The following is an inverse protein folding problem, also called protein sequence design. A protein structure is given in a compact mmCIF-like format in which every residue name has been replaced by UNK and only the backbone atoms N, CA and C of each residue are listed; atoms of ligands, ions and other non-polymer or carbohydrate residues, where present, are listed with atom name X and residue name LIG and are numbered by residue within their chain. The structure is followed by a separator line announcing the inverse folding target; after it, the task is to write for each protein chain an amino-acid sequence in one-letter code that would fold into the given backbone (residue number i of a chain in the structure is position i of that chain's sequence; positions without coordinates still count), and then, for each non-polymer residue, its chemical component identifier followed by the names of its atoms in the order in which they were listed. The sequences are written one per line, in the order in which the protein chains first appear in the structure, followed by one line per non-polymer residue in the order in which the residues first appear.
data_IF_520040709938
#
_entry.id   IF_520040709938
#
_cell.length_a   1.000
_cell.length_b   1.000
_cell.length_c   1.000
_cell.angle_alpha   90.00
_cell.angle_beta   90.00
_cell.angle_gamma   90.00
#
_symmetry.space_group_name_H-M   'P 1'
#
loop_
_entity.id
_entity.type
_entity.pdbx_description
1 polymer ?
#
# COMPACT_ATOMS: atom_id res chain seq x y z
N UNK A 1 20.54 -26.20 -3.30
CA UNK A 1 19.00 -25.20 -3.65
C UNK A 1 18.13 -26.41 -1.96
N UNK A 2 17.45 -25.45 -0.78
CA UNK A 2 16.95 -25.73 -0.10
C UNK A 2 15.30 -25.80 -0.85
N UNK A 3 14.43 -27.05 -0.11
CA UNK A 3 13.54 -26.97 -0.64
C UNK A 3 12.55 -25.24 -0.63
N UNK A 4 13.02 -24.88 0.93
CA UNK A 4 11.95 -23.57 0.62
C UNK A 4 12.27 -22.39 -0.40
N UNK A 5 13.53 -22.69 -0.59
CA UNK A 5 14.12 -22.01 -1.72
C UNK A 5 13.70 -22.29 -2.93
N UNK A 6 13.35 -23.02 -3.35
CA UNK A 6 13.10 -23.64 -5.05
C UNK A 6 11.57 -22.97 -5.07
N UNK A 7 10.39 -23.40 -3.94
CA UNK A 7 9.46 -23.04 -3.67
C UNK A 7 9.40 -21.41 -4.02
N UNK A 8 9.93 -20.48 -3.34
CA UNK A 8 10.07 -19.04 -3.67
C UNK A 8 10.29 -18.83 -5.15
N UNK A 9 11.49 -19.01 -5.74
CA UNK A 9 11.74 -19.20 -7.02
C UNK A 9 10.52 -19.32 -8.10
N UNK A 10 9.60 -20.57 -7.73
CA UNK A 10 8.87 -20.70 -8.63
C UNK A 10 7.31 -20.03 -8.55
N UNK A 11 7.36 -19.21 -7.65
CA UNK A 11 6.65 -18.30 -7.42
C UNK A 11 6.89 -17.27 -8.13
N UNK A 12 7.92 -16.95 -7.85
CA UNK A 12 8.47 -15.65 -8.51
C UNK A 12 8.57 -16.07 -10.14
N UNK A 13 8.83 -16.85 -10.62
CA UNK A 13 8.63 -17.22 -11.89
C UNK A 13 6.97 -17.01 -12.28
N UNK A 14 6.06 -17.88 -11.69
CA UNK A 14 5.22 -17.84 -11.87
C UNK A 14 4.23 -16.50 -11.68
N UNK A 15 4.61 -15.74 -11.15
CA UNK A 15 4.59 -14.03 -10.85
C UNK A 15 5.00 -13.37 -12.12
N UNK A 16 6.00 -13.24 -12.80
CA UNK A 16 7.08 -13.30 -14.09
C UNK A 16 5.97 -13.33 -15.04
N UNK A 17 5.74 -14.56 -15.17
CA UNK A 17 4.95 -15.25 -16.53
C UNK A 17 3.29 -14.47 -16.47
N UNK A 18 2.59 -14.35 -15.19
CA UNK A 18 1.40 -14.00 -15.38
C UNK A 18 1.40 -12.25 -15.36
N UNK A 19 2.83 -11.19 -15.61
CA UNK A 19 2.32 -9.99 -15.51
C UNK A 19 1.91 -10.28 -17.26
N UNK A 20 0.78 -8.82 -17.41
CA UNK A 20 -0.05 -8.72 -18.33
C UNK A 20 1.06 -7.33 -19.14
N UNK A 21 1.99 -8.28 -20.29
CA UNK A 21 2.25 -6.56 -20.72
C UNK A 21 1.87 -5.78 -21.85
N UNK A 22 1.59 -4.53 -21.64
CA UNK A 22 1.24 -3.91 -23.13
C UNK A 22 2.30 -2.91 -23.52
N UNK A 23 3.15 -3.16 -24.39
CA UNK A 23 4.49 -2.22 -24.58
C UNK A 23 5.16 -2.16 -23.46
N UNK A 24 6.24 -1.25 -23.05
CA UNK A 24 6.73 -0.83 -22.12
C UNK A 24 6.44 -1.11 -20.52
N UNK A 25 5.13 -0.87 -20.72
CA UNK A 25 3.76 -1.29 -19.50
C UNK A 25 3.96 -2.51 -18.64
N UNK A 26 4.00 -2.84 -17.32
CA UNK A 26 3.80 -4.54 -17.21
C UNK A 26 2.83 -4.31 -15.57
N UNK A 27 1.81 -5.24 -15.57
CA UNK A 27 0.96 -4.86 -14.49
C UNK A 27 -0.05 -6.31 -14.37
N UNK A 28 -0.52 -6.37 -13.29
CA UNK A 28 -0.55 -7.64 -12.36
C UNK A 28 -2.52 -7.42 -12.25
N UNK A 29 -3.63 -7.85 -12.38
CA UNK A 29 -5.20 -7.39 -12.05
C UNK A 29 -5.29 -8.07 -11.10
N UNK A 30 -6.83 -7.59 -10.67
CA UNK A 30 -7.46 -7.79 -9.67
C UNK A 30 -9.07 -7.96 -10.22
N UNK A 31 -9.57 -8.50 -10.18
CA UNK A 31 -11.19 -8.76 -10.33
C UNK A 31 -10.97 -8.96 -11.91
N UNK A 32 -10.12 -8.87 -12.47
CA UNK A 32 -9.80 -8.74 -14.12
C UNK A 32 -9.50 -7.44 -14.93
N UNK A 33 -9.05 -6.55 -13.33
CA UNK A 33 -8.96 -5.17 -13.88
C UNK A 33 -7.30 -4.83 -13.50
N UNK A 34 -6.51 -4.02 -14.28
CA UNK A 34 -5.11 -3.68 -13.89
C UNK A 34 -5.41 -2.43 -12.63
N UNK A 35 -4.50 -2.83 -11.57
CA UNK A 35 -4.49 -2.81 -10.54
C UNK A 35 -2.99 -2.46 -10.22
N UNK A 36 -2.64 -0.45 -9.62
CA UNK A 36 -1.51 -0.14 -9.24
C UNK A 36 -1.23 -1.12 -7.71
N UNK A 37 -2.38 -1.22 -7.00
CA UNK A 37 -1.66 -2.10 -5.41
C UNK A 37 -1.34 -3.45 -5.90
N UNK A 38 -1.85 -3.94 -6.36
CA UNK A 38 -1.44 -5.10 -6.66
C UNK A 38 -0.25 -5.48 -7.45
N UNK A 39 0.05 -4.22 -8.49
CA UNK A 39 1.34 -4.40 -8.98
C UNK A 39 2.26 -3.51 -8.20
N UNK A 40 2.16 -2.92 -7.09
CA UNK A 40 2.75 -2.51 -6.26
C UNK A 40 3.77 -4.19 -5.22
N UNK A 41 2.63 -4.56 -4.79
CA UNK A 41 2.84 -5.79 -4.06
C UNK A 41 4.07 -6.53 -4.60
N UNK A 42 3.70 -7.40 -6.17
CA UNK A 42 4.60 -7.85 -6.81
C UNK A 42 5.75 -7.29 -6.98
N UNK A 43 6.27 -6.09 -7.54
CA UNK A 43 7.02 -4.93 -7.50
C UNK A 43 8.05 -5.35 -5.53
N UNK A 44 7.27 -5.67 -4.63
CA UNK A 44 7.64 -5.49 -3.24
C UNK A 44 8.41 -7.21 -3.16
N UNK A 45 7.35 -7.97 -3.92
CA UNK A 45 8.04 -9.12 -3.43
C UNK A 45 9.38 -9.64 -4.69
N UNK A 46 9.47 -9.05 -6.17
CA UNK A 46 10.26 -9.11 -6.57
C UNK A 46 11.55 -8.56 -5.72
N UNK A 47 11.58 -7.33 -5.29
CA UNK A 47 12.13 -6.33 -4.20
C UNK A 47 13.06 -7.48 -3.18
N UNK A 48 11.90 -8.14 -2.52
CA UNK A 48 12.35 -9.11 -1.77
C UNK A 48 13.47 -10.01 -2.10
N UNK A 49 13.39 -10.36 -2.87
CA UNK A 49 14.04 -11.55 -3.82
C UNK A 49 16.01 -10.80 -4.64
N UNK A 50 15.42 -9.39 -4.18
CA UNK A 50 16.91 -9.21 -4.91
C UNK A 50 16.64 -8.66 -6.07
N UNK A 51 15.62 -8.49 -6.85
CA UNK A 51 15.30 -7.63 -7.91
C UNK A 51 15.20 -6.19 -7.85
N UNK A 52 16.00 -5.27 -9.27
CA UNK A 52 15.91 -3.70 -9.15
C UNK A 52 15.20 -3.28 -10.02
N UNK A 53 15.42 -2.04 -10.41
CA UNK A 53 14.57 -1.17 -11.68
C UNK A 53 15.27 -1.45 -13.03
N UNK A 54 16.48 -2.09 -12.98
CA UNK A 54 16.71 -2.81 -14.27
C UNK A 54 16.24 -4.20 -14.71
N UNK A 55 15.81 -4.83 -13.87
CA UNK A 55 15.11 -6.12 -13.89
C UNK A 55 13.41 -6.00 -14.65
N UNK A 56 13.41 -6.35 -16.09
CA UNK A 56 12.42 -6.42 -17.18
C UNK A 56 11.25 -6.07 -16.45
N UNK A 57 10.80 -7.37 -15.78
CA UNK A 57 9.23 -7.61 -15.03
C UNK A 57 9.32 -6.19 -13.87
N UNK A 58 10.39 -5.72 -13.33
CA UNK A 58 10.79 -4.14 -12.32
C UNK A 58 10.21 -3.56 -13.00
N UNK A 59 10.96 -2.97 -14.04
CA UNK A 59 10.98 -1.92 -14.73
C UNK A 59 9.62 -1.50 -15.49
N UNK A 60 8.99 -2.49 -15.98
CA UNK A 60 7.74 -2.12 -16.81
C UNK A 60 6.59 -2.24 -15.60
N UNK A 61 6.61 -2.75 -14.28
CA UNK A 61 5.91 -2.47 -13.33
C UNK A 61 5.95 -1.16 -12.68
N UNK A 62 7.01 -0.77 -12.43
CA UNK A 62 7.39 0.55 -12.05
C UNK A 62 6.68 1.82 -13.28
N UNK A 63 6.92 1.63 -14.64
CA UNK A 63 6.18 2.57 -15.75
C UNK A 63 5.11 2.23 -15.63
N UNK A 64 4.29 0.79 -15.73
CA UNK A 64 2.54 1.42 -15.10
C UNK A 64 2.51 1.99 -14.17
N UNK A 65 3.06 1.35 -12.63
CA UNK A 65 2.69 2.46 -11.46
C UNK A 65 3.13 4.30 -11.63
N UNK A 66 3.65 4.81 -12.14
CA UNK A 66 4.31 6.23 -12.78
C UNK A 66 3.40 5.95 -13.79
N UNK A 67 3.00 5.69 -14.67
CA UNK A 67 2.05 6.36 -15.63
C UNK A 67 1.36 7.31 -15.83
N UNK A 68 1.11 8.23 -16.78
CA UNK A 68 0.25 9.19 -16.70
C UNK A 68 -1.52 8.89 -16.41
N UNK A 69 -1.58 7.76 -17.12
CA UNK A 69 -3.30 7.20 -16.39
C UNK A 69 -3.25 6.99 -15.17
N UNK A 70 -2.17 6.90 -14.30
CA UNK A 70 -2.02 6.47 -12.85
C UNK A 70 -1.64 7.24 -12.18
N UNK A 71 -1.05 8.29 -12.23
CA UNK A 71 -0.72 9.63 -11.37
C UNK A 71 -1.76 10.52 -11.65
N UNK A 72 -2.72 11.04 -10.70
CA UNK A 72 -3.45 11.67 -10.93
C UNK A 72 -2.81 13.23 -10.27
N UNK A 73 -3.69 14.36 -10.81
CA UNK A 73 -2.98 16.09 -10.43
C UNK A 73 -2.92 16.39 -8.95
N UNK A 74 -3.96 15.41 -7.96
CA UNK A 74 -3.98 15.92 -6.35
C UNK A 74 -3.24 14.64 -6.04
N UNK A 75 -2.00 14.18 -6.35
CA UNK A 75 -0.69 13.33 -5.96
C UNK A 75 -1.22 12.04 -5.46
N UNK A 76 -2.94 11.30 -6.07
CA UNK A 76 -3.35 10.28 -6.03
C UNK A 76 -2.72 9.41 -6.85
N UNK A 77 -2.25 7.93 -6.42
CA UNK A 77 -2.09 6.84 -7.86
C UNK A 77 -2.81 5.93 -7.88
N UNK A 78 -3.75 5.61 -9.01
CA UNK A 78 -4.62 4.54 -8.73
C UNK A 78 -4.85 4.19 -10.34
N UNK A 79 -4.82 2.68 -10.67
CA UNK A 79 -5.67 2.79 -11.60
C UNK A 79 -6.92 3.18 -11.92
N UNK A 80 -7.44 3.86 -13.07
CA UNK A 80 -8.80 4.67 -13.61
C UNK A 80 -9.61 3.40 -12.85
N UNK A 81 -9.96 2.06 -13.09
CA UNK A 81 -11.26 1.43 -12.41
C UNK A 81 -11.24 1.33 -10.73
N UNK A 82 -10.09 1.59 -10.13
CA UNK A 82 -10.17 1.93 -8.85
C UNK A 82 -9.91 3.13 -8.00
N UNK A 83 -10.58 3.95 -8.72
CA UNK A 83 -10.33 5.44 -7.85
C UNK A 83 -11.10 5.04 -6.63
N UNK A 84 -12.06 4.56 -6.42
CA UNK A 84 -12.72 4.16 -4.96
C UNK A 84 -11.48 3.71 -4.22
N UNK A 85 -10.53 3.11 -4.40
CA UNK A 85 -9.91 2.61 -3.31
C UNK A 85 -8.19 3.36 -3.43
N UNK A 86 -8.17 4.72 -3.89
CA UNK A 86 -7.10 5.19 -4.30
C UNK A 86 -6.20 5.48 -2.84
N UNK A 87 -6.93 5.44 -1.88
CA UNK A 87 -6.16 5.33 -0.54
C UNK A 87 -5.54 4.01 -0.72
N UNK A 88 -5.33 2.70 -1.03
CA UNK A 88 -4.96 2.07 -1.09
C UNK A 88 -4.00 1.71 -1.67
N UNK A 89 -4.38 1.79 -2.91
CA UNK A 89 -3.49 1.89 -4.79
C UNK A 89 -2.59 2.59 -3.93
N UNK A 90 -2.55 4.06 -3.43
CA UNK A 90 -1.73 4.70 -3.58
C UNK A 90 -0.78 4.54 -2.32
N UNK A 91 -1.20 4.23 -1.34
CA UNK A 91 -0.28 4.17 -0.14
C UNK A 91 1.03 2.52 -0.94
N UNK A 92 0.14 1.65 -1.51
CA UNK A 92 1.24 0.83 -1.85
C UNK A 92 2.35 0.86 -2.85
N UNK A 93 1.71 2.04 -4.10
CA UNK A 93 2.67 2.74 -4.71
C UNK A 93 3.86 3.10 -3.95
N UNK A 94 3.45 4.10 -2.98
CA UNK A 94 4.43 4.80 -2.24
C UNK A 94 5.34 3.66 -1.70
N UNK A 95 4.86 2.59 -1.16
CA UNK A 95 6.01 1.71 -0.37
C UNK A 95 6.91 0.66 -1.32
N UNK A 96 6.10 0.90 -2.55
CA UNK A 96 6.67 0.18 -3.84
C UNK A 96 7.90 0.81 -4.27
N UNK A 97 7.71 1.90 -5.08
CA UNK A 97 8.37 3.46 -5.40
C UNK A 97 9.80 3.32 -4.63
N UNK A 98 9.53 3.76 -2.91
CA UNK A 98 10.45 3.72 -1.82
C UNK A 98 11.69 3.08 -1.94
N UNK A 99 10.97 1.51 -2.06
CA UNK A 99 12.18 0.17 -1.99
C UNK A 99 12.48 -0.05 -2.77
N UNK A 100 12.44 0.47 -4.00
CA UNK A 100 13.46 0.45 -5.34
C UNK A 100 14.26 1.46 -4.99
N UNK A 101 13.54 2.75 -5.31
CA UNK A 101 14.91 4.11 -5.91
C UNK A 101 13.83 5.24 -5.21
N UNK A 102 14.33 5.79 -3.81
CA UNK A 102 13.31 6.75 -3.49
C UNK A 102 13.68 8.12 -3.67
N UNK A 103 14.85 7.84 -4.29
CA UNK A 103 15.85 9.46 -5.18
C UNK A 103 14.96 9.81 -6.71
N UNK A 104 15.04 8.61 -7.33
CA UNK A 104 13.83 8.59 -8.79
C UNK A 104 12.94 8.94 -8.33
N UNK A 105 11.98 8.65 -7.55
CA UNK A 105 10.34 9.06 -7.29
C UNK A 105 10.10 9.59 -6.68
N UNK A 106 11.45 10.78 -5.97
CA UNK A 106 10.99 11.60 -4.73
C UNK A 106 9.97 12.72 -4.77
N UNK A 107 9.67 13.02 -5.74
CA UNK A 107 8.52 14.27 -6.24
C UNK A 107 6.93 13.38 -6.14
N UNK A 108 7.14 11.93 -6.99
CA UNK A 108 6.09 11.35 -7.04
C UNK A 108 5.19 10.97 -5.88
N UNK A 109 6.31 10.26 -4.61
CA UNK A 109 6.41 9.94 -3.51
C UNK A 109 5.84 11.06 -2.21
N UNK A 110 6.68 12.81 -2.43
CA UNK A 110 6.32 13.54 -1.94
C UNK A 110 4.77 14.27 -2.42
N UNK A 111 4.12 13.38 -3.62
CA UNK A 111 2.85 14.09 -3.93
C UNK A 111 1.57 13.22 -3.04
N UNK A 112 2.07 11.97 -3.35
CA UNK A 112 1.24 11.09 -2.88
C UNK A 112 1.10 10.80 -1.79
N UNK A 113 2.69 10.93 -1.10
CA UNK A 113 2.18 11.62 0.74
C UNK A 113 1.53 12.40 1.24
N UNK A 114 1.42 13.83 0.82
CA UNK A 114 0.78 14.78 0.51
C UNK A 114 -1.01 14.45 0.26
N UNK A 115 -1.32 13.56 -0.70
CA UNK A 115 -2.55 13.14 -0.88
C UNK A 115 -3.07 12.33 0.09
N UNK A 116 -2.54 11.43 1.06
CA UNK A 116 -2.63 10.68 1.73
C UNK A 116 -3.21 11.14 3.33
N UNK A 117 -2.19 12.35 3.33
CA UNK A 117 -2.06 12.65 4.47
C UNK A 117 -3.43 14.07 4.58
N UNK A 118 -3.61 14.46 3.47
CA UNK A 118 -4.46 15.62 3.55
C UNK A 118 -6.04 14.92 3.03
N UNK A 119 -5.89 13.43 3.18
CA UNK A 119 -7.29 12.24 2.68
C UNK A 119 -7.87 11.56 4.22
N UNK A 120 -6.96 11.84 4.81
CA UNK A 120 -7.32 11.36 6.55
C UNK A 120 -8.76 11.72 7.05
N UNK A 121 -8.80 10.98 7.56
CA UNK A 121 -10.15 11.44 8.35
C UNK A 121 -10.35 11.92 9.32
N UNK A 122 -11.49 12.90 10.17
CA UNK A 122 -11.20 13.41 11.52
C UNK A 122 -11.06 12.86 12.67
N UNK A 123 -11.55 11.32 12.37
CA UNK A 123 -11.18 10.22 13.37
C UNK A 123 -9.49 9.78 13.49
N UNK A 124 -8.82 10.14 12.64
CA UNK A 124 -7.06 10.10 12.81
C UNK A 124 -7.12 8.89 11.82
N UNK A 125 -7.93 7.82 10.91
CA UNK A 125 -7.90 6.90 10.29
C UNK A 125 -8.20 7.45 8.79
N UNK A 126 -8.29 6.19 7.66
CA UNK A 126 -8.97 6.12 6.37
C UNK A 126 -9.67 5.22 6.19
N UNK A 127 -10.28 5.46 5.12
CA UNK A 127 -11.49 4.13 4.16
C UNK A 127 -10.75 4.48 2.73
N UNK A 128 -11.31 3.71 2.03
CA UNK A 128 -10.39 3.18 0.84
C UNK A 128 -10.50 4.51 -0.02
N UNK A 129 -11.09 5.50 0.07
CA UNK A 129 -10.92 7.01 -0.50
C UNK A 129 -10.59 7.85 0.48
N UNK A 130 -10.16 9.19 -0.12
CA UNK A 130 -9.87 10.26 0.59
C UNK A 130 -10.98 10.81 1.23
N UNK A 131 -10.87 11.94 2.63
CA UNK A 131 -11.70 12.28 3.26
C UNK A 131 -13.33 11.29 3.02
N UNK A 132 -12.98 10.25 3.47
CA UNK A 132 -14.83 9.36 2.83
C UNK A 132 -14.83 8.60 4.47
N UNK A 133 -16.36 8.67 4.57
CA UNK A 133 -17.09 7.93 5.52
C UNK A 133 -16.15 8.02 6.98
N UNK A 134 -16.44 6.94 7.51
CA UNK A 134 -15.92 6.30 8.75
C UNK A 134 -14.96 5.79 8.34
N UNK A 135 -13.69 5.92 9.01
CA UNK A 135 -11.78 4.71 8.89
C UNK A 135 -12.56 3.64 9.66
N UNK A 136 -11.44 2.67 8.70
CA UNK A 136 -11.51 1.28 9.62
C UNK A 136 -9.93 0.57 9.39
N UNK A 137 -9.59 -0.05 10.03
CA UNK A 137 -8.42 -0.85 10.39
C UNK A 137 -7.48 -1.65 9.58
N UNK A 138 -8.52 -2.02 8.78
CA UNK A 138 -7.98 -3.20 7.38
C UNK A 138 -7.32 -1.96 6.28
N UNK A 139 -7.99 -0.69 6.10
CA UNK A 139 -7.58 0.49 5.04
C UNK A 139 -6.29 1.27 6.04
N UNK A 140 -6.69 1.41 7.05
CA UNK A 140 -5.87 2.32 7.91
C UNK A 140 -4.23 2.43 7.75
N UNK A 141 -4.06 0.66 8.22
CA UNK A 141 -2.45 0.17 7.80
C UNK A 141 -2.03 0.37 7.05
N UNK A 142 -2.40 0.51 5.64
CA UNK A 142 -1.68 0.76 4.50
C UNK A 142 -1.29 2.12 4.29
N UNK A 143 -2.03 3.06 4.36
CA UNK A 143 -0.94 4.66 4.53
C UNK A 143 -0.23 4.13 5.63
N UNK A 144 -0.36 3.78 7.18
CA UNK A 144 0.64 3.63 8.03
C UNK A 144 2.09 3.09 7.67
N UNK A 145 1.78 2.57 6.44
CA UNK A 145 3.01 1.72 6.12
C UNK A 145 3.88 2.38 4.78
N UNK A 146 2.72 2.84 4.43
CA UNK A 146 3.69 3.97 3.20
C UNK A 146 4.58 5.09 4.22
N UNK A 147 3.77 5.68 4.71
CA UNK A 147 4.46 6.76 5.89
C UNK A 147 5.33 6.79 6.69
N UNK A 148 5.52 5.17 6.93
CA UNK A 148 6.84 4.44 8.42
C UNK A 148 7.49 4.51 6.83
N UNK A 149 7.42 3.66 5.47
CA UNK A 149 8.38 3.27 4.74
C UNK A 149 8.88 4.83 4.19
N UNK A 150 8.52 5.80 3.97
CA UNK A 150 9.34 6.77 3.46
C UNK A 150 9.95 7.32 4.82
N UNK A 151 9.82 7.06 5.98
CA UNK A 151 10.33 7.77 7.63
C UNK A 151 9.47 9.06 8.09
N UNK A 152 8.20 9.40 7.12
CA UNK A 152 7.85 10.31 7.52
C UNK A 152 7.62 10.61 9.46
N UNK A 153 7.66 11.57 9.92
CA UNK A 153 7.73 11.84 11.25
C UNK A 153 7.05 13.12 11.42
N UNK A 154 5.63 13.09 11.87
CA UNK A 154 5.12 14.40 12.41
C UNK A 154 3.97 13.77 13.15
N UNK A 155 4.08 14.37 14.74
CA UNK A 155 3.44 13.81 16.07
C UNK A 155 1.95 13.73 15.81
N UNK A 156 1.93 15.01 15.51
CA UNK A 156 0.19 14.82 15.41
C UNK A 156 -0.35 13.99 14.78
N UNK A 157 -0.17 13.65 13.40
CA UNK A 157 -0.07 12.75 12.55
C UNK A 157 -0.29 11.27 13.17
N UNK A 158 0.79 10.84 14.03
CA UNK A 158 1.03 9.65 14.65
C UNK A 158 0.15 9.80 15.64
N UNK A 159 -0.19 10.48 16.32
CA UNK A 159 -1.02 10.06 17.93
C UNK A 159 -2.82 10.24 17.24
N UNK A 160 -3.28 10.66 15.90
CA UNK A 160 -4.22 11.03 15.14
C UNK A 160 -4.27 9.16 14.84
N UNK A 161 -3.68 8.31 14.24
CA UNK A 161 -3.65 7.08 14.13
C UNK A 161 -3.26 6.22 15.70
N UNK A 162 -2.77 6.58 16.53
CA UNK A 162 -2.95 5.67 17.31
C UNK A 162 -4.25 6.18 18.10
N UNK A 163 -4.77 6.99 18.27
CA UNK A 163 -6.55 7.41 19.06
C UNK A 163 -7.57 6.64 18.33
N UNK A 164 -7.20 6.44 16.53
CA UNK A 164 -7.83 5.51 15.75
C UNK A 164 -7.96 3.74 16.20
N UNK A 165 -6.53 3.92 16.08
CA UNK A 165 -6.51 2.38 16.25
C UNK A 165 -7.09 2.19 17.86
N UNK A 166 -6.87 2.71 18.80
CA UNK A 166 -7.02 2.28 20.56
C UNK A 166 -8.64 2.54 20.46
N UNK A 167 -9.61 3.57 19.30
CA UNK A 167 -10.93 3.44 19.52
C UNK A 167 -10.94 1.74 18.86
N UNK A 168 -10.22 0.77 18.08
CA UNK A 168 -10.91 -0.44 17.95
C UNK A 168 -10.43 -1.07 19.06
N UNK A 169 -10.02 -1.16 19.97
CA UNK A 169 -8.92 -1.81 20.51
C UNK A 169 -10.05 -2.66 21.46
N UNK A 170 -9.83 -4.17 21.73
CA UNK A 170 -10.84 -4.55 22.81
C UNK A 170 -10.26 -5.10 23.92
N UNK A 171 -10.33 -4.09 25.11
CA UNK A 171 -9.50 -4.94 26.37
C UNK A 171 -10.19 -5.85 26.81
N UNK A 172 -11.18 -6.58 26.65
CA UNK A 172 -11.65 -8.06 27.00
C UNK A 172 -10.94 -9.36 26.55
N UNK A 173 -10.72 -9.17 25.18
CA UNK A 173 -10.17 -9.97 24.20
C UNK A 173 -8.26 -9.49 24.01
N UNK A 174 -8.41 -8.28 24.46
CA UNK A 174 -6.86 -7.99 23.98
C UNK A 174 -6.67 -7.93 22.66
N UNK A 175 -7.98 -8.21 21.48
CA UNK A 175 -7.77 -7.91 20.13
C UNK A 175 -8.20 -6.66 19.12
N UNK A 176 -7.89 -6.18 18.18
CA UNK A 176 -8.61 -5.21 17.44
C UNK A 176 -10.02 -5.71 16.80
N UNK A 177 -10.65 -4.78 16.41
CA UNK A 177 -11.87 -4.62 15.81
C UNK A 177 -12.01 -4.08 14.30
N UNK A 178 -12.84 -4.08 13.36
CA UNK A 178 -12.64 -3.59 11.88
C UNK A 178 -13.03 -2.14 12.14
N UNK A 179 -13.90 -1.88 12.98
CA UNK A 179 -14.21 -0.51 13.35
C UNK A 179 -14.43 -0.23 15.05
N UNK A 180 -14.79 0.38 15.66
CA UNK A 180 -15.50 0.85 16.95
C UNK A 180 -16.72 0.25 17.06
N UNK A 181 -17.28 -0.44 17.70
CA UNK A 181 -18.51 -1.20 18.05
C UNK A 181 -18.22 -2.71 17.54
N UNK A 182 -17.77 -3.21 16.33
CA UNK A 182 -17.63 -4.06 15.39
C UNK A 182 -16.89 -5.38 16.08
N UNK A 183 -16.89 -6.72 15.40
CA UNK A 183 -16.87 -8.17 16.33
C UNK A 183 -15.02 -8.24 16.04
N UNK A 184 -14.30 -8.15 17.40
CA UNK A 184 -12.63 -8.58 17.11
C UNK A 184 -12.29 -9.30 15.90
N UNK A 185 -11.22 -9.27 15.28
CA UNK A 185 -10.66 -10.03 13.83
C UNK A 185 -9.40 -10.28 14.25
N UNK A 186 -8.37 -11.65 13.87
CA UNK A 186 -7.30 -11.75 14.15
C UNK A 186 -6.44 -10.45 13.02
N UNK A 187 -6.95 -10.57 11.95
CA UNK A 187 -6.28 -9.41 11.02
C UNK A 187 -5.83 -8.46 11.17
N UNK A 188 -7.72 -7.74 12.05
CA UNK A 188 -7.92 -6.21 12.73
C UNK A 188 -6.81 -6.52 13.94
N UNK A 189 -6.40 -7.53 14.91
CA UNK A 189 -5.14 -7.73 15.57
C UNK A 189 -4.23 -7.00 14.81
N UNK A 190 -3.60 -7.81 13.89
CA UNK A 190 -2.27 -7.74 13.24
C UNK A 190 -1.89 -6.05 12.65
N UNK A 191 -3.07 -5.87 11.93
CA UNK A 191 -3.37 -3.85 11.50
C UNK A 191 -3.14 -3.01 12.84
N UNK A 192 -3.98 -3.44 13.27
CA UNK A 192 -4.40 -2.47 15.21
C UNK A 192 -2.56 -2.56 15.46
N UNK A 193 -2.25 -3.89 16.36
CA UNK A 193 -0.76 -3.25 16.43
C UNK A 193 0.35 -2.87 15.48
N UNK A 194 -0.04 -2.91 14.28
CA UNK A 194 0.79 -2.30 13.43
C UNK A 194 0.96 -0.90 13.52
N UNK A 195 -0.45 -0.42 13.46
CA UNK A 195 -0.32 0.82 13.92
C UNK A 195 -0.43 1.55 15.03
N UNK A 196 -0.03 0.84 16.78
CA UNK A 196 0.51 1.18 17.38
C UNK A 196 2.24 1.53 17.55
N UNK A 197 2.79 0.40 16.86
CA UNK A 197 4.33 -0.03 17.16
C UNK A 197 5.01 1.33 16.60
N UNK A 198 4.53 1.91 15.26
CA UNK A 198 5.23 2.68 14.20
C UNK A 198 5.13 4.05 14.87
#
# INVERSE_FOLDING_TARGET
MSAPQATILNGLAWLADSQTVNGDLGYWEYEGYPSVGVTALAVLAFKGAGYDQNDLVVQRALNYITSPSNVHDNGAIYAPHWSDRSVYETAMAIVALNAIDPDQYADIIENAKTYLINGRNPDGGWRYYANYGYSDLSVTQWPVLALHAIGYSNESVWDGITSFASSCFDPGSGGFRYRPGSAVRGAMTGAGLWCYMM
#
